data_IF_130969347665
#
_entry.id   IF_130969347665
#
_cell.length_a   1.000
_cell.length_b   1.000
_cell.length_c   1.000
_cell.angle_alpha   90.00
_cell.angle_beta   90.00
_cell.angle_gamma   90.00
#
_symmetry.space_group_name_H-M   'P 1'
#
loop_
_entity.id
_entity.type
_entity.pdbx_description
1 polymer ?
#
# COMPACT_ATOMS: atom_id res chain seq x y z
N UNK A 1 -0.17 -13.23 -5.14
CA UNK A 1 0.57 -13.29 -6.69
C UNK A 1 1.78 -12.07 -6.49
N UNK A 2 2.07 -10.68 -6.23
CA UNK A 2 2.44 -9.12 -6.33
C UNK A 2 4.38 -9.71 -6.69
N UNK A 3 4.46 -10.95 -5.92
CA UNK A 3 6.08 -10.86 -5.74
C UNK A 3 6.68 -11.36 -7.46
N UNK A 4 5.32 -11.86 -8.08
CA UNK A 4 5.73 -11.94 -9.28
C UNK A 4 5.63 -11.29 -10.77
N UNK A 5 4.87 -10.08 -10.02
CA UNK A 5 4.88 -9.21 -10.91
C UNK A 5 6.26 -8.39 -11.55
N UNK A 6 6.61 -8.38 -12.81
CA UNK A 6 7.69 -8.25 -13.27
C UNK A 6 8.18 -6.58 -12.33
N UNK A 7 7.12 -5.69 -12.43
CA UNK A 7 7.37 -4.54 -11.94
C UNK A 7 8.28 -4.98 -10.45
N UNK A 8 7.39 -5.55 -9.55
CA UNK A 8 7.65 -5.47 -8.15
C UNK A 8 9.16 -6.39 -8.14
N UNK A 9 9.57 -7.70 -9.21
CA UNK A 9 10.85 -8.27 -9.67
C UNK A 9 12.07 -7.07 -9.65
N UNK A 10 11.59 -6.25 -10.82
CA UNK A 10 12.68 -5.44 -10.94
C UNK A 10 13.07 -4.14 -9.53
N UNK A 11 12.08 -3.79 -9.29
CA UNK A 11 12.25 -2.92 -7.90
C UNK A 11 12.62 -4.14 -6.94
N UNK A 12 12.63 -5.02 -6.45
CA UNK A 12 13.68 -5.97 -5.73
C UNK A 12 14.38 -6.43 -6.19
N UNK A 13 15.27 -6.50 -7.24
CA UNK A 13 16.60 -6.45 -7.85
C UNK A 13 17.11 -5.53 -7.64
N UNK A 14 16.87 -4.08 -8.46
CA UNK A 14 17.30 -3.20 -7.65
C UNK A 14 17.75 -2.62 -6.55
N UNK A 15 16.95 -2.52 -5.64
CA UNK A 15 17.32 -2.85 -4.28
C UNK A 15 18.19 -3.77 -3.98
N UNK A 16 18.51 -4.70 -4.09
CA UNK A 16 19.38 -5.96 -3.82
C UNK A 16 20.55 -5.47 -3.96
N UNK A 17 20.66 -4.76 -4.79
CA UNK A 17 22.29 -4.15 -5.46
C UNK A 17 22.91 -3.46 -4.54
N UNK A 18 22.13 -2.94 -3.67
CA UNK A 18 22.40 -1.78 -2.43
C UNK A 18 22.87 -0.57 -3.15
N UNK A 19 23.10 -0.33 -4.88
CA UNK A 19 23.29 0.85 -4.94
C UNK A 19 22.52 1.92 -4.47
N UNK A 20 21.49 2.01 -4.42
CA UNK A 20 20.63 3.53 -4.17
C UNK A 20 20.59 3.47 -2.33
N UNK A 21 21.60 2.40 -1.89
CA UNK A 21 21.74 2.96 -0.32
C UNK A 21 20.38 1.94 0.49
N UNK A 22 20.14 2.69 1.43
CA UNK A 22 18.79 1.84 2.44
C UNK A 22 17.92 2.44 1.52
N UNK A 23 17.08 1.91 2.30
CA UNK A 23 15.12 2.36 1.86
C UNK A 23 14.75 2.82 2.88
N UNK A 24 14.26 4.00 2.82
CA UNK A 24 13.85 5.00 4.09
C UNK A 24 12.54 5.41 3.79
N UNK A 25 11.30 5.44 2.93
CA UNK A 25 10.31 5.88 2.58
C UNK A 25 9.88 4.55 1.29
N UNK A 26 8.26 4.62 1.57
CA UNK A 26 7.14 3.59 0.96
C UNK A 26 6.39 4.79 0.58
N UNK A 27 5.72 5.13 -0.70
CA UNK A 27 4.69 6.03 -1.23
C UNK A 27 3.66 4.80 -2.14
N UNK A 28 2.71 4.10 -1.06
CA UNK A 28 1.83 3.31 -1.90
C UNK A 28 0.85 3.58 -2.16
N UNK A 29 0.20 3.00 -3.26
CA UNK A 29 -1.69 3.31 -3.53
C UNK A 29 -2.02 1.97 -4.11
N UNK A 30 -3.48 1.85 -3.41
CA UNK A 30 -3.88 0.76 -4.00
C UNK A 30 -5.24 1.40 -4.23
N UNK A 31 -5.73 1.47 -5.64
CA UNK A 31 -7.44 1.99 -6.00
C UNK A 31 -7.82 1.42 -7.30
N UNK A 32 -9.26 1.21 -6.97
CA UNK A 32 -10.01 0.45 -7.65
C UNK A 32 -10.97 1.25 -8.02
N UNK A 33 -11.87 0.97 -8.90
CA UNK A 33 -13.12 1.60 -9.89
C UNK A 33 -14.01 1.66 -8.90
N UNK A 34 -14.79 0.95 -8.46
CA UNK A 34 -15.68 0.74 -7.74
C UNK A 34 -15.65 -0.92 -7.00
N UNK A 35 -16.57 -0.80 -5.71
CA UNK A 35 -16.92 -2.07 -4.99
C UNK A 35 -17.91 -2.23 -4.73
N UNK A 36 -18.54 -3.88 -4.73
CA UNK A 36 -20.12 -4.20 -4.38
C UNK A 36 -20.34 -3.60 -2.50
N UNK A 37 -21.91 -3.56 -2.89
CA UNK A 37 -22.78 -2.96 -1.58
C UNK A 37 -21.86 -3.85 -0.08
N UNK A 38 -21.53 -5.34 -0.35
CA UNK A 38 -21.05 -6.25 0.36
C UNK A 38 -19.27 -5.41 0.87
N UNK A 39 -18.79 -5.25 0.66
CA UNK A 39 -17.49 -4.60 0.60
C UNK A 39 -17.58 -3.93 1.80
N UNK A 40 -17.19 -4.13 3.55
CA UNK A 40 -16.78 -2.97 4.14
C UNK A 40 -15.99 -2.42 4.56
N UNK A 41 -15.52 -1.73 5.65
CA UNK A 41 -14.54 -1.12 6.00
C UNK A 41 -13.40 -1.76 6.80
N UNK A 42 -13.53 -3.07 7.36
CA UNK A 42 -12.42 -4.03 7.32
C UNK A 42 -11.91 -4.42 6.05
N UNK A 43 -12.65 -4.84 4.98
CA UNK A 43 -12.46 -5.31 3.68
C UNK A 43 -11.23 -4.86 2.97
N UNK A 44 -11.13 -3.30 3.18
CA UNK A 44 -10.39 -2.78 2.62
C UNK A 44 -8.76 -3.11 3.32
N UNK A 45 -8.48 -3.58 4.45
CA UNK A 45 -7.27 -4.58 4.74
C UNK A 45 -7.26 -5.62 4.48
N UNK A 46 -8.18 -6.58 4.91
CA UNK A 46 -8.19 -7.69 4.62
C UNK A 46 -8.69 -8.87 3.25
N UNK A 47 -9.03 -7.75 2.01
CA UNK A 47 -8.66 -7.95 0.56
C UNK A 47 -8.19 -7.25 -0.07
N UNK A 48 -7.47 -6.10 0.06
CA UNK A 48 -7.29 -5.03 -0.76
C UNK A 48 -5.64 -4.92 0.15
N UNK A 49 -5.46 -4.12 1.27
CA UNK A 49 -4.16 -3.80 1.31
C UNK A 49 -3.21 -4.99 1.90
N UNK A 50 -3.83 -6.46 2.27
CA UNK A 50 -3.18 -7.75 2.09
C UNK A 50 -2.05 -7.99 0.94
N UNK A 51 -2.33 -7.46 0.27
CA UNK A 51 -1.81 -7.32 -1.44
C UNK A 51 -0.22 -6.91 -0.71
N UNK A 52 -0.10 -5.37 -0.90
CA UNK A 52 0.41 -4.49 -0.10
C UNK A 52 1.44 -4.97 1.29
N UNK A 53 0.72 -5.07 2.18
CA UNK A 53 1.23 -6.09 3.51
C UNK A 53 2.59 -7.10 2.92
N UNK A 54 2.22 -8.16 1.67
CA UNK A 54 2.69 -9.47 1.95
C UNK A 54 4.27 -8.94 0.60
N UNK A 55 3.54 -7.84 0.00
CA UNK A 55 4.75 -7.49 -1.01
C UNK A 55 5.71 -6.47 -0.62
N UNK A 56 5.36 -5.68 0.42
CA UNK A 56 6.50 -4.28 0.88
C UNK A 56 7.33 -5.26 2.02
N UNK A 57 6.79 -6.15 2.38
CA UNK A 57 7.41 -7.14 3.98
C UNK A 57 8.63 -7.95 2.71
N UNK A 58 8.24 -8.51 1.75
CA UNK A 58 9.03 -9.35 1.05
C UNK A 58 10.06 -8.66 0.00
N UNK A 59 10.10 -7.18 0.08
CA UNK A 59 10.43 -6.52 -0.73
C UNK A 59 11.89 -5.71 0.13
N UNK A 60 11.01 -5.07 1.31
CA UNK A 60 12.49 -4.87 2.48
C UNK A 60 13.08 -5.86 2.90
N UNK A 61 12.50 -7.08 3.21
CA UNK A 61 12.96 -8.40 3.41
C UNK A 61 13.10 -8.17 5.45
N UNK A 62 11.98 -7.37 5.82
CA UNK A 62 11.84 -6.92 6.93
C UNK A 62 10.57 -6.77 7.89
N UNK A 63 10.09 -7.02 8.72
CA UNK A 63 8.86 -7.23 9.91
C UNK A 63 8.19 -5.75 9.35
N UNK A 64 6.90 -5.83 9.96
CA UNK A 64 6.30 -4.42 10.61
C UNK A 64 5.96 -4.51 12.08
N UNK A 65 6.40 -3.30 12.64
CA UNK A 65 6.66 -3.23 14.12
C UNK A 65 5.26 -2.44 14.54
N UNK A 66 4.45 -1.10 13.91
CA UNK A 66 3.25 -0.44 14.17
C UNK A 66 3.06 -0.40 12.38
N UNK A 67 0.94 -0.32 13.06
CA UNK A 67 0.39 -0.03 12.14
C UNK A 67 -0.67 1.13 12.74
N UNK A 68 -0.81 2.50 11.68
CA UNK A 68 -1.70 3.24 12.05
C UNK A 68 -2.88 3.48 10.94
N UNK A 69 -4.14 3.27 11.39
CA UNK A 69 -5.06 3.78 10.31
C UNK A 69 -5.37 4.94 10.11
N UNK A 70 -5.45 5.97 9.20
CA UNK A 70 -6.04 7.27 9.50
C UNK A 70 -7.81 7.19 8.31
N UNK A 71 -8.65 7.84 8.65
CA UNK A 71 -9.72 7.51 8.44
C UNK A 71 -9.76 9.45 8.03
N UNK A 72 -10.08 9.43 6.81
CA UNK A 72 -10.59 11.05 6.37
C UNK A 72 -11.84 11.94 6.89
N UNK A 73 -11.87 12.87 7.56
CA UNK A 73 -13.37 13.20 7.82
C UNK A 73 -14.17 13.11 6.50
N UNK A 74 -13.92 13.36 5.61
CA UNK A 74 -15.02 13.19 3.90
C UNK A 74 -14.52 11.83 3.37
N UNK A 75 -15.53 11.38 3.23
CA UNK A 75 -15.82 10.44 2.14
C UNK A 75 -15.94 10.47 0.86
N UNK A 76 -15.25 9.69 0.23
CA UNK A 76 -16.20 9.83 -0.92
C UNK A 76 -17.58 10.05 -1.60
N UNK A 77 -18.06 10.48 -2.17
CA UNK A 77 -19.88 10.06 -2.64
C UNK A 77 -19.95 9.30 -2.83
N UNK A 78 -19.11 8.47 -3.60
CA UNK A 78 -19.47 6.58 -4.09
C UNK A 78 -19.40 5.90 -3.32
N UNK A 79 -19.10 5.97 -1.82
CA UNK A 79 -19.38 4.94 -0.77
C UNK A 79 -20.52 4.60 -0.52
N UNK A 80 -20.54 3.78 0.24
CA UNK A 80 -21.84 3.51 1.10
C UNK A 80 -21.70 3.48 2.66
N UNK A 81 -22.80 3.35 3.28
CA UNK A 81 -22.78 3.77 5.19
C UNK A 81 -22.44 2.91 5.54
N UNK A 82 -21.75 1.56 4.79
CA UNK A 82 -20.96 0.12 5.74
C UNK A 82 -19.63 0.51 5.44
N UNK A 83 -18.93 1.55 4.48
CA UNK A 83 -17.14 1.48 4.34
C UNK A 83 -16.98 2.90 4.02
N UNK A 84 -15.53 3.06 5.01
CA UNK A 84 -15.02 4.21 5.11
C UNK A 84 -14.07 4.57 3.82
N UNK A 85 -14.16 4.76 3.12
CA UNK A 85 -13.40 5.15 1.53
C UNK A 85 -12.99 6.59 1.17
N UNK A 86 -11.58 7.11 0.97
CA UNK A 86 -10.91 6.35 1.55
C UNK A 86 -10.17 5.79 2.74
N UNK A 87 -9.02 4.94 2.68
CA UNK A 87 -8.23 4.62 4.21
C UNK A 87 -6.94 5.26 3.72
N UNK A 88 -6.14 5.81 4.57
CA UNK A 88 -4.78 5.50 4.74
C UNK A 88 -3.89 4.74 5.78
N UNK A 89 -3.13 4.21 5.21
CA UNK A 89 -2.27 2.91 6.43
C UNK A 89 -0.93 3.49 6.41
N UNK A 90 -0.96 3.84 7.70
CA UNK A 90 0.96 3.79 7.78
C UNK A 90 1.45 3.04 8.57
N UNK A 91 2.57 2.42 8.53
CA UNK A 91 3.12 1.36 8.32
C UNK A 91 4.67 1.61 8.92
N UNK A 92 4.89 0.62 9.99
CA UNK A 92 6.92 1.11 10.34
C UNK A 92 7.63 -0.40 10.31
N UNK A 93 8.28 -0.38 9.89
CA UNK A 93 9.05 -1.55 10.04
C UNK A 93 9.95 -1.81 11.35
N UNK A 94 10.62 -2.98 11.57
CA UNK A 94 11.97 -2.78 12.23
C UNK A 94 13.40 -2.20 12.18
N UNK A 95 13.47 -1.54 10.87
CA UNK A 95 14.78 -0.68 10.92
C UNK A 95 14.18 0.75 11.03
N UNK A 96 12.84 1.00 10.89
CA UNK A 96 12.26 2.28 10.85
C UNK A 96 12.27 2.54 9.37
N UNK A 97 11.91 2.29 8.42
CA UNK A 97 10.90 2.21 7.28
C UNK A 97 9.76 2.77 7.49
N UNK A 98 9.10 3.68 6.91
CA UNK A 98 8.02 4.63 7.17
C UNK A 98 7.45 4.20 5.52
N UNK A 99 6.07 3.67 5.85
CA UNK A 99 5.03 3.59 4.60
C UNK A 99 3.85 3.74 4.69
N UNK A 100 3.64 4.80 3.59
CA UNK A 100 1.70 5.55 3.76
C UNK A 100 1.58 4.38 2.70
N UNK A 101 0.27 4.07 2.70
CA UNK A 101 -0.70 3.18 1.72
C UNK A 101 -2.27 3.75 1.58
N UNK A 102 -2.28 4.43 0.74
CA UNK A 102 -3.23 4.78 0.10
C UNK A 102 -4.49 3.83 -0.63
N UNK A 103 -5.37 3.56 0.24
CA UNK A 103 -6.15 2.54 -0.14
C UNK A 103 -7.96 3.23 -0.83
N UNK A 104 -8.12 3.33 -2.25
CA UNK A 104 -8.98 3.81 -2.16
C UNK A 104 -9.87 3.22 -3.54
N UNK A 105 -11.10 2.43 -2.86
CA UNK A 105 -11.78 1.27 -3.98
C UNK A 105 -13.13 1.87 -4.30
N UNK A 106 -12.94 2.95 -4.32
CA UNK A 106 -14.30 3.92 -5.42
C UNK A 106 -14.23 4.72 -6.14
N UNK A 107 -12.53 4.92 -6.28
CA UNK A 107 -12.13 6.16 -7.10
C UNK A 107 -12.35 6.68 -8.35
N UNK A 108 -12.99 5.78 -9.26
CA UNK A 108 -13.91 6.11 -10.29
C UNK A 108 -12.98 6.08 -11.80
N UNK A 109 -11.86 5.73 -11.67
CA UNK A 109 -10.98 6.40 -12.89
C UNK A 109 -10.58 5.19 -13.21
N UNK A 110 -10.21 3.83 -12.44
CA UNK A 110 -9.92 2.49 -12.89
C UNK A 110 -8.81 1.81 -11.92
N UNK A 111 -8.46 0.85 -11.85
CA UNK A 111 -7.58 0.38 -10.95
C UNK A 111 -6.13 0.56 -11.46
N UNK A 112 -5.59 0.90 -10.37
CA UNK A 112 -3.96 1.79 -10.32
C UNK A 112 -3.25 1.49 -8.89
N UNK A 113 -2.30 0.85 -9.17
CA UNK A 113 -1.36 0.22 -8.53
C UNK A 113 -0.01 0.83 -8.46
N UNK A 114 0.50 1.66 -7.38
CA UNK A 114 2.08 2.69 -7.54
C UNK A 114 2.40 1.94 -6.46
N UNK A 115 3.83 1.83 -6.15
CA UNK A 115 4.80 1.70 -5.39
C UNK A 115 6.01 2.24 -5.53
N UNK A 116 6.57 3.49 -4.89
CA UNK A 116 7.42 4.28 -5.16
C UNK A 116 8.49 4.16 -3.74
N UNK A 117 9.88 3.91 -3.91
CA UNK A 117 10.56 3.32 -2.86
C UNK A 117 11.69 4.34 -2.77
N UNK A 118 11.51 5.24 -1.79
CA UNK A 118 12.81 6.35 -1.29
C UNK A 118 13.79 6.01 -0.94
N UNK A 119 15.01 5.77 -1.36
CA UNK A 119 16.08 5.34 -1.01
C UNK A 119 17.38 6.66 -0.36
N UNK A 120 18.26 6.26 0.33
CA UNK A 120 19.42 6.99 0.60
C UNK A 120 20.49 7.94 -0.77
N UNK A 121 20.41 7.32 -1.94
CA UNK A 121 21.13 7.37 -2.65
C UNK A 121 20.33 7.25 -4.20
N UNK A 122 21.32 7.40 -5.27
CA UNK A 122 20.28 7.55 -6.92
C UNK A 122 21.68 6.95 -7.54
#
# INVERSE_FOLDING_TARGET
MRRYDRGYEEMKRELDTGVLGEPLLLHCTHRNETVDSKYDTPMAVENTAVHEVDALRWLLQEDFVSAQVILPKKQTQYTHPKLHDPQLILLQTESGVCIDLEVFVNCQFGYDINCKVVCEKR
#
